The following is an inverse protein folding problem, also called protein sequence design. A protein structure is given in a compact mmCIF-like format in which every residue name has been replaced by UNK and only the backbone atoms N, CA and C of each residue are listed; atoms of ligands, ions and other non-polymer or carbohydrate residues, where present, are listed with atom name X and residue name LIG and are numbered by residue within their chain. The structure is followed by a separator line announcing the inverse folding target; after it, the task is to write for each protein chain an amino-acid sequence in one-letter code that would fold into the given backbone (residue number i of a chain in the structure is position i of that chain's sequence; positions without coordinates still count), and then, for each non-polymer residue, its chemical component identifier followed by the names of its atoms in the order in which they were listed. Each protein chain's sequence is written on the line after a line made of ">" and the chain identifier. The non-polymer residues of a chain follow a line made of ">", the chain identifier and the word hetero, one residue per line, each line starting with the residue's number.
data_IF_596529772713
#
_entry.id   IF_596529772713
#
_cell.length_a   1.000
_cell.length_b   1.000
_cell.length_c   1.000
_cell.angle_alpha   90.00
_cell.angle_beta   90.00
_cell.angle_gamma   90.00
#
_symmetry.space_group_name_H-M   'P 1'
#
loop_
_entity.id
_entity.type
_entity.pdbx_description
1 polymer ?
#
# COMPACT_ATOMS: atom_id res chain seq x y z
N UNK A 1 -0.26 31.14 7.33
CA UNK A 1 0.53 29.55 7.36
C UNK A 1 0.52 29.82 4.86
N UNK A 2 1.32 29.81 4.38
CA UNK A 2 0.99 29.63 2.95
C UNK A 2 0.35 28.47 2.32
N UNK A 3 -0.70 28.59 1.26
CA UNK A 3 -1.64 27.79 0.74
C UNK A 3 -0.78 26.84 -0.24
N UNK A 4 -0.24 26.19 0.41
CA UNK A 4 0.84 24.93 -0.73
C UNK A 4 -0.33 24.22 -2.20
N UNK A 5 -0.06 25.27 -2.69
CA UNK A 5 -0.42 24.22 -4.23
C UNK A 5 0.32 23.13 -4.32
N UNK A 6 -0.39 21.96 -5.01
CA UNK A 6 0.01 21.16 -5.66
C UNK A 6 -0.06 20.68 -6.71
N UNK A 7 1.09 21.04 -7.72
CA UNK A 7 1.25 20.64 -8.71
C UNK A 7 0.36 19.51 -9.67
N UNK A 8 -0.37 19.37 -10.44
CA UNK A 8 -1.31 18.65 -11.23
C UNK A 8 -0.40 16.70 -11.39
N UNK A 9 0.91 16.94 -11.35
CA UNK A 9 2.00 15.74 -11.75
C UNK A 9 2.14 14.81 -10.03
N UNK A 10 1.78 16.24 -8.67
CA UNK A 10 1.83 15.33 -7.74
C UNK A 10 0.69 14.72 -6.90
N UNK A 11 -0.33 15.35 -7.73
CA UNK A 11 -1.37 14.96 -7.19
C UNK A 11 -2.33 13.76 -7.86
N UNK A 12 -1.61 13.57 -9.27
CA UNK A 12 -2.03 11.96 -9.80
C UNK A 12 -1.10 11.12 -9.40
N UNK A 13 0.07 11.67 -8.96
CA UNK A 13 1.10 10.41 -8.43
C UNK A 13 0.92 9.95 -6.77
N UNK A 14 -0.19 10.98 -5.94
CA UNK A 14 0.04 10.42 -5.04
C UNK A 14 -1.37 9.65 -4.90
N UNK A 15 -2.62 10.31 -5.66
CA UNK A 15 -3.44 9.11 -5.85
C UNK A 15 -3.81 7.96 -6.71
N UNK A 16 -2.89 8.24 -7.45
CA UNK A 16 -2.06 6.43 -7.89
C UNK A 16 -1.71 6.01 -6.75
N UNK A 17 -0.44 6.03 -5.97
CA UNK A 17 -0.05 5.53 -5.07
C UNK A 17 -0.88 4.99 -4.11
N UNK A 18 -2.07 5.87 -3.68
CA UNK A 18 -3.07 5.57 -2.55
C UNK A 18 -3.84 4.42 -3.14
N UNK A 19 -4.62 4.93 -4.22
CA UNK A 19 -5.19 3.67 -5.09
C UNK A 19 -4.59 2.24 -5.28
N UNK A 20 -3.39 2.36 -5.62
CA UNK A 20 -2.69 0.76 -5.88
C UNK A 20 -2.34 0.14 -4.01
N UNK A 21 -1.94 0.98 -3.20
CA UNK A 21 -2.17 0.47 -1.66
C UNK A 21 -3.23 0.00 -1.11
N UNK A 22 -4.35 0.56 -1.38
CA UNK A 22 -6.13 0.21 -1.58
C UNK A 22 -5.73 -1.32 -2.17
N UNK A 23 -6.01 -1.30 -3.13
CA UNK A 23 -5.70 -2.34 -4.38
C UNK A 23 -5.11 -3.83 -2.99
N UNK A 24 -3.78 -3.25 -2.84
CA UNK A 24 -2.74 -4.35 -2.29
C UNK A 24 -3.55 -4.84 -1.09
N UNK A 25 -3.79 -4.30 -0.50
CA UNK A 25 -4.59 -3.99 0.99
C UNK A 25 -5.97 -4.69 1.18
N UNK A 26 -6.34 -4.74 -0.47
CA UNK A 26 -8.01 -5.59 -0.55
C UNK A 26 -7.68 -6.83 -0.85
N UNK A 27 -6.76 -7.29 -2.02
CA UNK A 27 -6.08 -8.79 -2.04
C UNK A 27 -5.07 -9.24 -0.89
N UNK A 28 -4.62 -8.68 0.11
CA UNK A 28 -3.91 -9.14 1.70
C UNK A 28 -5.66 -9.67 1.96
N UNK A 29 -6.44 -8.78 2.31
CA UNK A 29 -7.59 -9.14 3.04
C UNK A 29 -8.33 -10.13 2.39
N UNK A 30 -8.71 -10.27 0.84
CA UNK A 30 -8.86 -11.51 0.62
C UNK A 30 -8.44 -12.95 0.95
N UNK A 31 -6.34 -12.67 0.80
CA UNK A 31 -6.20 -13.65 0.95
C UNK A 31 -6.28 -13.94 2.59
N UNK A 32 -6.27 -13.63 3.69
CA UNK A 32 -6.37 -14.26 4.60
C UNK A 32 -8.01 -14.62 5.46
N UNK A 33 -8.68 -13.81 4.47
CA UNK A 33 -9.99 -14.18 4.97
C UNK A 33 -11.01 -14.78 4.07
N UNK A 34 -11.99 -14.17 2.99
CA UNK A 34 -12.48 -14.94 1.79
C UNK A 34 -12.08 -16.07 1.00
N UNK A 35 -11.02 -15.64 0.39
CA UNK A 35 -9.86 -16.72 -0.23
C UNK A 35 -8.94 -17.09 0.52
N UNK A 36 -9.46 -17.84 1.41
CA UNK A 36 -8.34 -18.48 2.78
C UNK A 36 -8.22 -19.69 2.16
N UNK A 37 -7.25 -20.30 2.11
CA UNK A 37 -7.18 -21.92 1.33
C UNK A 37 -8.16 -23.16 1.54
N UNK A 38 -8.05 -22.84 3.27
CA UNK A 38 -8.83 -23.55 4.07
C UNK A 38 -10.16 -23.37 3.69
N UNK A 39 -10.64 -22.30 4.24
CA UNK A 39 -12.34 -22.39 3.35
C UNK A 39 -12.79 -22.81 2.30
N UNK A 40 -11.58 -22.02 1.26
CA UNK A 40 -11.98 -22.80 0.09
C UNK A 40 -12.24 -23.96 -0.30
N UNK A 41 -10.76 -24.53 0.10
CA UNK A 41 -11.30 -25.97 -0.12
C UNK A 41 -12.28 -26.91 0.91
N UNK A 42 -12.73 -26.43 1.60
CA UNK A 42 -14.02 -26.68 2.73
C UNK A 42 -15.61 -26.75 2.21
N UNK A 43 -15.35 -25.57 1.51
CA UNK A 43 -16.90 -25.27 0.78
C UNK A 43 -16.38 -25.91 -0.59
N UNK A 44 -15.61 -26.77 -1.10
CA UNK A 44 -15.28 -27.09 -2.10
C UNK A 44 -15.63 -29.08 -1.87
N UNK A 45 -15.11 -29.13 -0.80
CA UNK A 45 -15.59 -30.91 0.08
C UNK A 45 -17.07 -30.70 0.22
N UNK A 46 -17.68 -29.59 0.37
CA UNK A 46 -18.88 -29.37 1.28
C UNK A 46 -19.91 -29.70 -0.35
N UNK A 47 -19.40 -29.21 -1.54
CA UNK A 47 -20.05 -29.21 -2.85
C UNK A 47 -19.47 -30.49 -3.37
N UNK A 48 -18.66 -31.39 -3.11
CA UNK A 48 -18.42 -32.76 -3.53
C UNK A 48 -19.20 -33.76 -3.07
N UNK A 49 -19.18 -33.69 -1.73
CA UNK A 49 -20.09 -34.07 -1.24
C UNK A 49 -21.32 -34.68 -1.49
N UNK A 50 -21.73 -33.49 -2.20
CA UNK A 50 -23.23 -34.09 -2.87
C UNK A 50 -23.76 -34.32 -4.03
N UNK A 51 -22.21 -34.84 -4.65
CA UNK A 51 -22.00 -35.31 -6.40
C UNK A 51 -21.54 -36.57 -6.05
N UNK A 52 -21.28 -37.25 -4.90
CA UNK A 52 -20.92 -38.77 -5.16
C UNK A 52 -19.07 -38.88 -6.03
N UNK A 53 -18.37 -37.80 -5.65
CA UNK A 53 -17.09 -37.23 -6.01
C UNK A 53 -16.33 -37.30 -4.22
N UNK A 54 -15.27 -37.58 -4.84
CA UNK A 54 -13.99 -37.03 -3.51
C UNK A 54 -12.94 -36.87 -3.81
N UNK A 55 -12.50 -35.78 -3.47
CA UNK A 55 -11.02 -35.62 -3.34
C UNK A 55 -10.10 -35.90 -2.14
N UNK A 56 -9.14 -35.69 -2.31
CA UNK A 56 -8.22 -35.81 -0.96
C UNK A 56 -7.82 -34.50 -0.30
N UNK A 57 -8.20 -34.42 0.72
CA UNK A 57 -7.61 -32.85 1.31
C UNK A 57 -6.50 -32.15 0.47
N UNK A 58 -4.93 -32.64 0.09
CA UNK A 58 -4.33 -32.05 -0.79
C UNK A 58 -4.75 -32.17 -2.16
N UNK A 59 -5.62 -32.74 -2.92
CA UNK A 59 -5.94 -32.08 -3.67
C UNK A 59 -6.91 -30.67 -3.27
N UNK A 60 -7.38 -30.81 -2.53
CA UNK A 60 -8.92 -29.85 -2.04
C UNK A 60 -8.12 -28.38 -1.83
N UNK A 61 -6.34 -28.89 -1.05
CA UNK A 61 -6.16 -27.62 -1.04
C UNK A 61 -5.36 -26.70 -2.18
N UNK A 62 -5.29 -27.60 -2.75
CA UNK A 62 -4.21 -27.06 -4.30
C UNK A 62 -5.30 -27.01 -5.48
N UNK A 63 -6.41 -27.12 -5.18
CA UNK A 63 -7.35 -26.09 -5.93
C UNK A 63 -8.04 -25.27 -5.45
N UNK A 64 -8.13 -25.15 -4.54
CA UNK A 64 -8.45 -23.93 -3.59
C UNK A 64 -7.07 -22.81 -3.87
N UNK A 65 -5.83 -22.98 -3.69
CA UNK A 65 -4.43 -22.13 -4.33
C UNK A 65 -4.80 -21.89 -5.70
N UNK A 66 -5.21 -22.62 -6.83
CA UNK A 66 -5.45 -22.19 -7.97
C UNK A 66 -6.55 -21.23 -7.93
N UNK A 67 -7.79 -21.49 -7.27
CA UNK A 67 -9.31 -20.41 -7.66
C UNK A 67 -8.09 -19.08 -6.95
N UNK A 68 -7.48 -19.18 -5.86
CA UNK A 68 -7.10 -17.73 -5.34
C UNK A 68 -5.20 -17.00 -6.27
N UNK A 69 -5.05 -17.93 -6.87
CA UNK A 69 -3.55 -17.53 -7.76
C UNK A 69 -3.87 -16.17 -8.68
N UNK A 70 -5.43 -15.98 -9.33
CA UNK A 70 -5.32 -15.13 -10.09
C UNK A 70 -5.82 -13.64 -9.52
N UNK A 71 -6.02 -13.74 -7.92
CA UNK A 71 -5.86 -12.44 -7.59
C UNK A 71 -4.66 -12.13 -6.45
N UNK A 72 -3.54 -13.06 -6.47
CA UNK A 72 -2.08 -13.12 -6.21
C UNK A 72 -1.56 -12.53 -7.63
N UNK A 73 -1.91 -12.78 -8.30
CA UNK A 73 -1.12 -12.49 -9.60
C UNK A 73 -1.38 -10.68 -9.89
N UNK A 74 -2.93 -10.42 -9.72
CA UNK A 74 -3.30 -9.15 -9.53
C UNK A 74 -2.09 -7.91 -8.62
N UNK A 75 -1.95 -9.25 -7.30
CA UNK A 75 -0.67 -8.33 -5.71
C UNK A 75 -0.26 -8.28 -6.55
N UNK A 76 0.26 -8.64 -7.69
CA UNK A 76 2.00 -8.44 -7.81
C UNK A 76 2.17 -7.54 -9.05
N UNK A 77 1.49 -7.64 -10.10
CA UNK A 77 1.09 -6.87 -11.33
C UNK A 77 0.83 -5.35 -10.45
N UNK A 78 -0.20 -5.12 -9.25
CA UNK A 78 -0.40 -3.71 -8.64
C UNK A 78 0.75 -3.42 -8.07
N UNK A 79 1.70 -4.24 -7.46
CA UNK A 79 3.42 -3.97 -6.70
C UNK A 79 3.63 -3.54 -7.72
N UNK A 80 4.16 -4.05 -8.73
CA UNK A 80 5.16 -3.34 -10.16
C UNK A 80 4.52 -2.12 -10.42
N UNK A 81 3.22 -1.72 -10.69
CA UNK A 81 3.01 -0.44 -10.36
C UNK A 81 3.14 0.78 -9.56
N UNK A 82 3.30 0.41 -8.32
CA UNK A 82 3.68 0.96 -7.00
C UNK A 82 5.06 1.13 -6.93
N UNK A 83 5.37 0.24 -7.27
CA UNK A 83 7.32 0.10 -7.32
C UNK A 83 8.06 1.49 -8.02
N UNK A 84 6.71 1.57 -9.67
CA UNK A 84 7.32 2.34 -10.86
C UNK A 84 6.56 3.53 -9.91
N UNK A 85 5.70 3.97 -9.78
CA UNK A 85 4.92 5.30 -8.84
C UNK A 85 5.94 5.74 -7.45
N UNK A 86 6.26 4.66 -7.19
CA UNK A 86 7.01 5.32 -6.21
C UNK A 86 8.51 5.83 -6.60
N UNK A 87 8.92 5.43 -7.61
CA UNK A 87 10.65 5.67 -8.20
C UNK A 87 10.42 6.73 -8.60
N UNK A 88 8.89 6.97 -9.03
CA UNK A 88 8.86 8.22 -9.89
C UNK A 88 8.83 9.47 -8.73
N UNK A 89 8.14 9.20 -7.72
CA UNK A 89 7.55 9.89 -6.70
C UNK A 89 9.07 10.28 -5.93
N UNK A 90 10.01 9.82 -6.15
CA UNK A 90 11.45 9.43 -4.94
C UNK A 90 12.39 10.18 -6.17
N UNK A 91 12.16 10.56 -7.80
CA UNK A 91 13.21 11.32 -8.65
C UNK A 91 12.61 12.94 -8.80
N UNK A 92 10.93 12.92 -8.78
CA UNK A 92 10.49 14.45 -8.95
C UNK A 92 10.94 15.60 -7.99
N UNK A 93 11.76 15.06 -6.35
CA UNK A 93 12.17 16.17 -6.08
C UNK A 93 13.52 16.65 -6.72
N UNK A 94 14.46 15.87 -7.13
CA UNK A 94 15.76 16.45 -7.88
C UNK A 94 15.35 16.91 -9.22
N UNK A 95 14.00 17.01 -9.80
CA UNK A 95 13.86 18.42 -11.11
C UNK A 95 12.94 18.96 -10.58
N UNK A 96 12.98 19.62 -9.00
CA UNK A 96 12.46 20.40 -8.61
C UNK A 96 10.90 20.78 -8.56
N UNK A 97 9.89 19.89 -8.88
CA UNK A 97 9.02 19.73 -8.74
C UNK A 97 7.72 19.49 -7.74
N UNK A 98 9.24 18.81 -6.36
CA UNK A 98 8.58 19.08 -4.62
C UNK A 98 10.17 19.30 -3.99
N UNK A 99 9.92 19.65 -3.19
CA UNK A 99 10.82 20.31 -1.73
C UNK A 99 11.01 18.86 -1.21
N UNK A 100 12.43 18.23 -0.87
CA UNK A 100 12.59 17.75 -0.12
C UNK A 100 12.29 18.43 1.83
N UNK A 101 12.11 17.48 2.55
CA UNK A 101 11.36 18.19 3.85
C UNK A 101 12.29 17.48 4.66
N UNK A 102 13.17 18.34 5.53
CA UNK A 102 14.51 18.61 6.30
C UNK A 102 13.53 18.34 7.38
N UNK A 103 13.54 17.09 8.57
CA UNK A 103 12.89 16.94 9.87
C UNK A 103 14.10 17.60 10.77
N UNK A 104 15.41 17.36 10.42
CA UNK A 104 16.56 18.02 11.33
C UNK A 104 16.34 19.45 11.30
N UNK A 105 15.76 20.42 11.05
CA UNK A 105 15.98 21.72 11.06
C UNK A 105 15.17 22.07 12.34
N UNK A 106 16.17 22.96 13.35
CA UNK A 106 15.51 23.30 14.26
C UNK A 106 14.98 24.21 15.11
N UNK A 107 14.18 24.75 13.82
CA UNK A 107 13.07 25.92 13.61
C UNK A 107 11.57 25.40 13.26
N UNK A 108 11.44 23.94 13.61
CA UNK A 108 10.25 23.64 13.20
C UNK A 108 9.37 23.04 14.31
N UNK A 109 8.55 23.75 14.26
CA UNK A 109 7.35 23.28 15.82
C UNK A 109 7.02 21.90 15.61
N UNK A 110 6.62 21.38 16.97
CA UNK A 110 6.69 19.60 17.10
C UNK A 110 5.69 19.10 16.35
N UNK A 111 4.32 19.54 16.06
CA UNK A 111 3.22 19.17 15.37
C UNK A 111 4.01 18.73 13.65
N UNK A 112 4.61 19.46 13.21
CA UNK A 112 5.58 19.37 11.64
C UNK A 112 6.56 18.81 12.42
N UNK A 113 7.32 18.83 13.10
CA UNK A 113 8.24 17.90 12.72
C UNK A 113 7.81 16.44 13.21
N UNK A 114 6.46 15.98 13.91
CA UNK A 114 5.99 14.77 13.92
C UNK A 114 5.63 14.20 12.48
N UNK A 115 4.90 15.30 11.47
CA UNK A 115 4.49 15.15 10.15
C UNK A 115 5.71 14.70 9.33
N UNK A 116 6.67 14.77 9.15
CA UNK A 116 8.11 14.81 8.49
C UNK A 116 8.43 13.33 9.05
N UNK A 117 8.38 13.18 10.44
CA UNK A 117 9.20 11.65 10.41
C UNK A 117 8.11 10.59 10.62
N UNK A 118 6.70 11.19 10.30
CA UNK A 118 5.69 9.89 9.65
C UNK A 118 6.10 9.91 8.68
N UNK A 119 6.26 10.67 7.93
CA UNK A 119 6.28 10.73 6.41
C UNK A 119 8.02 9.32 5.78
N UNK A 120 9.04 9.96 6.75
CA UNK A 120 10.00 9.35 6.34
C UNK A 120 9.88 8.12 6.67
N UNK A 121 9.38 7.72 8.11
CA UNK A 121 9.24 6.26 8.31
C UNK A 121 8.69 5.52 7.62
N UNK A 122 7.51 6.13 7.07
CA UNK A 122 6.39 5.85 6.12
C UNK A 122 7.11 5.14 4.78
N UNK A 123 8.18 6.42 3.82
CA UNK A 123 8.49 5.69 2.94
C UNK A 123 9.90 4.80 2.85
N UNK A 124 10.42 4.64 4.07
CA UNK A 124 11.35 4.01 4.56
C UNK A 124 10.23 2.67 4.31
N UNK A 125 9.43 2.35 5.11
CA UNK A 125 8.68 0.89 4.99
C UNK A 125 8.06 0.66 3.89
N UNK A 126 7.81 1.39 3.05
CA UNK A 126 7.24 0.81 1.85
C UNK A 126 8.62 1.00 1.03
N UNK A 127 10.00 1.44 0.89
CA UNK A 127 10.49 1.00 0.72
C UNK A 127 11.26 -0.52 0.91
N UNK A 128 10.96 -0.93 1.55
CA UNK A 128 11.51 -2.53 2.35
C UNK A 128 10.31 -3.43 1.87
N UNK A 129 9.12 -2.73 2.15
CA UNK A 129 8.17 -3.74 1.39
C UNK A 129 8.08 -3.97 -0.31
N UNK A 130 8.45 -2.88 -0.99
CA UNK A 130 8.89 -2.69 -2.28
C UNK A 130 9.75 -3.67 -2.73
N UNK A 131 11.13 -3.42 -1.86
CA UNK A 131 12.36 -4.42 -1.98
C UNK A 131 12.21 -5.58 -2.10
N UNK A 132 11.24 -6.12 -0.75
CA UNK A 132 10.97 -7.69 -0.36
C UNK A 132 10.18 -8.21 -1.39
N UNK A 133 9.38 -7.57 -1.62
CA UNK A 133 8.42 -7.85 -3.10
C UNK A 133 8.77 -8.29 -4.40
N UNK A 134 9.84 -7.53 -4.33
CA UNK A 134 10.27 -7.53 -5.92
C UNK A 134 11.90 -8.45 -5.64
N UNK A 135 11.84 -9.01 -4.82
CA UNK A 135 13.26 -10.06 -4.37
C UNK A 135 12.73 -11.46 -4.35
N UNK A 136 11.12 -11.28 -4.03
CA UNK A 136 10.37 -12.42 -3.83
C UNK A 136 9.61 -13.27 -5.36
N UNK A 137 9.90 -11.95 -6.01
CA UNK A 137 9.22 -12.70 -7.64
C UNK A 137 10.82 -12.57 -8.51
N UNK A 138 12.28 -12.34 -8.66
CA UNK A 138 12.87 -11.79 -9.17
C UNK A 138 14.14 -12.49 -8.76
N UNK A 139 14.26 -12.82 -7.00
CA UNK A 139 15.41 -12.60 -6.88
C UNK A 139 16.16 -14.44 -6.59
N UNK A 140 16.77 -14.60 -5.62
CA UNK A 140 17.10 -16.45 -5.60
C UNK A 140 15.82 -16.74 -4.87
N UNK A 141 15.55 -18.07 -5.00
CA UNK A 141 14.67 -19.03 -4.24
C UNK A 141 15.27 -18.95 -3.22
N UNK A 142 15.84 -19.44 -2.19
CA UNK A 142 16.47 -19.34 -1.03
C UNK A 142 16.36 -17.97 -0.18
N UNK A 143 16.44 -16.73 -0.76
CA UNK A 143 15.56 -15.74 -0.52
C UNK A 143 13.79 -15.54 0.00
N UNK A 144 13.60 -16.36 -0.86
CA UNK A 144 12.02 -16.18 -0.76
C UNK A 144 11.30 -16.00 0.69
N UNK A 145 11.74 -17.04 1.75
CA UNK A 145 11.02 -16.94 2.44
C UNK A 145 11.27 -15.98 3.35
N UNK A 146 12.83 -15.51 3.68
CA UNK A 146 12.95 -14.78 4.41
C UNK A 146 12.36 -12.90 4.14
N UNK A 147 12.60 -13.17 2.71
CA UNK A 147 11.54 -11.81 2.07
C UNK A 147 10.65 -12.00 2.28
N UNK A 148 9.54 -12.87 2.22
CA UNK A 148 8.17 -13.17 2.96
C UNK A 148 7.46 -12.72 4.25
N UNK A 149 8.50 -13.54 4.92
CA UNK A 149 8.57 -13.09 6.38
C UNK A 149 8.47 -11.93 7.06
N UNK A 150 9.39 -10.61 6.18
CA UNK A 150 9.74 -9.28 6.25
C UNK A 150 8.26 -8.64 5.49
N UNK A 151 7.97 -9.15 4.16
CA UNK A 151 7.30 -8.52 3.42
C UNK A 151 5.59 -8.28 4.14
N UNK A 152 5.23 -9.18 4.92
CA UNK A 152 4.16 -9.68 5.68
C UNK A 152 4.04 -8.73 6.87
N UNK A 153 5.33 -8.14 7.20
CA UNK A 153 5.32 -6.84 8.31
C UNK A 153 4.63 -5.94 7.49
N UNK A 154 4.48 -5.53 6.76
CA UNK A 154 3.63 -4.26 5.77
C UNK A 154 2.50 -4.15 6.28
N UNK A 155 1.66 -4.74 6.87
CA UNK A 155 0.24 -4.24 7.22
C UNK A 155 0.71 -3.57 8.78
N UNK A 156 1.96 -3.89 9.41
CA UNK A 156 1.97 -3.45 10.99
C UNK A 156 2.05 -2.17 10.69
N UNK A 157 2.76 -1.77 9.34
CA UNK A 157 3.02 -0.36 9.30
C UNK A 157 1.80 0.81 9.02
N UNK A 158 1.55 -0.14 8.00
CA UNK A 158 0.25 0.42 6.48
C UNK A 158 -1.02 0.77 7.50
N UNK A 159 -1.38 0.25 7.84
CA UNK A 159 -2.49 0.43 8.60
C UNK A 159 -2.84 1.42 9.71
N UNK A 160 -1.58 1.47 10.09
CA UNK A 160 -1.77 2.32 11.43
C UNK A 160 -1.43 3.80 10.64
N UNK A 161 -0.41 4.05 10.03
CA UNK A 161 0.44 4.78 8.86
C UNK A 161 -1.04 5.89 8.25
N UNK A 162 -2.16 4.98 7.64
CA UNK A 162 -3.48 4.94 6.98
C UNK A 162 -4.06 5.71 8.11
N UNK A 163 -4.47 5.09 9.32
CA UNK A 163 -5.20 6.07 10.18
C UNK A 163 -4.97 7.09 10.67
N UNK A 164 -3.90 7.43 10.73
CA UNK A 164 -3.06 8.57 11.77
C UNK A 164 -2.91 9.53 10.62
N UNK A 165 -2.36 9.11 9.35
CA UNK A 165 -2.73 9.95 8.32
C UNK A 165 -4.14 10.64 7.62
N UNK A 166 -5.17 10.19 7.72
CA UNK A 166 -6.25 10.26 7.57
C UNK A 166 -6.51 11.18 8.51
N UNK A 167 -6.63 10.45 10.06
CA UNK A 167 -6.70 11.88 11.15
C UNK A 167 -6.15 13.04 11.38
N UNK A 168 -5.00 13.06 10.77
CA UNK A 168 -3.86 13.70 10.45
C UNK A 168 -4.72 14.86 9.51
N UNK A 169 -4.89 14.61 8.44
CA UNK A 169 -5.57 15.47 7.16
C UNK A 169 -7.06 15.86 7.65
N UNK A 170 -8.11 15.40 8.45
CA UNK A 170 -9.40 15.45 9.33
C UNK A 170 -9.05 16.59 9.94
N UNK A 171 -7.92 16.41 10.80
CA UNK A 171 -7.83 17.47 11.50
C UNK A 171 -7.58 18.64 11.48
N UNK A 172 -6.13 18.79 10.06
CA UNK A 172 -5.98 19.85 9.65
C UNK A 172 -6.68 20.60 8.39
N UNK A 173 -7.96 19.86 7.63
CA UNK A 173 -8.89 20.01 7.64
C UNK A 173 -10.06 20.86 8.07
N UNK A 174 -10.43 20.76 9.55
CA UNK A 174 -10.98 21.39 9.97
C UNK A 174 -10.60 22.24 11.09
N UNK A 175 -9.31 22.80 11.61
CA UNK A 175 -8.45 23.37 12.26
C UNK A 175 -7.99 24.42 11.31
N UNK A 176 -6.48 24.63 11.07
CA UNK A 176 -5.82 25.27 10.58
C UNK A 176 -5.29 25.62 8.98
N UNK A 177 -5.80 24.48 7.93
CA UNK A 177 -5.86 24.18 6.77
C UNK A 177 -6.98 23.98 5.77
N UNK A 178 -7.94 24.63 6.44
CA UNK A 178 -8.99 24.70 5.85
C UNK A 178 -9.21 24.75 3.90
N UNK A 179 -9.65 23.45 3.19
CA UNK A 179 -9.60 22.75 1.90
C UNK A 179 -7.78 22.16 1.42
N UNK A 180 -7.53 21.73 2.22
CA UNK A 180 -6.24 20.83 1.74
C UNK A 180 -6.75 19.55 1.12
N UNK A 181 -7.80 19.10 1.60
CA UNK A 181 -8.36 17.86 0.85
C UNK A 181 -8.93 18.38 -0.60
N UNK A 182 -9.88 19.48 -0.83
CA UNK A 182 -9.83 19.94 -1.87
C UNK A 182 -8.57 20.25 -2.86
N UNK A 183 -7.45 20.55 -2.16
CA UNK A 183 -6.17 21.31 -2.54
C UNK A 183 -5.61 19.86 -3.34
N UNK A 184 -5.88 18.56 -2.47
CA UNK A 184 -4.80 17.72 -3.26
C UNK A 184 -6.13 16.43 -4.31
N UNK A 185 -6.95 16.74 -4.15
CA UNK A 185 -8.22 16.43 -5.16
C UNK A 185 -8.22 17.29 -6.69
N UNK A 186 -8.42 18.38 -6.12
CA UNK A 186 -8.79 19.38 -7.53
C UNK A 186 -8.09 20.73 -7.89
N UNK A 187 -7.15 20.59 -7.04
CA UNK A 187 -6.50 21.61 -7.10
C UNK A 187 -6.38 23.05 -6.61
N UNK A 188 -5.70 23.98 -6.86
CA UNK A 188 -6.23 25.43 -6.52
C UNK A 188 -6.62 26.21 -7.20
N UNK A 189 -8.51 26.62 -7.63
CA UNK A 189 -8.88 27.06 -8.46
C UNK A 189 -8.23 27.97 -8.80
N UNK A 190 -7.55 28.29 -10.24
CA UNK A 190 -7.25 30.08 -10.67
C UNK A 190 -7.98 31.04 -10.42
N UNK A 191 -8.25 31.88 -9.60
CA UNK A 191 -9.20 32.97 -9.59
C UNK A 191 -8.80 34.10 -10.57
#
# INVERSE_FOLDING_TARGET
>A
MENKNYSAVYRIIHWAIAISMLLLLVTIFLRLTWMNRNNVAEIIRDYLATTDQSLSDDQLITLAKQIRQPMWIWHIYIGYVLAGLFSIRFILPFFGEMKFQNPFDRKIEFKEKFQYWAYIVFYICIAISLVTGLFMELGSKDLKRPMEEIHVLSLYYLIPFIVIHLCGVLLAEFADQQGIVSRIVGGMKKR
#
